data_IF_798143474647
#
_entry.id   IF_798143474647
#
_cell.length_a   1.000
_cell.length_b   1.000
_cell.length_c   1.000
_cell.angle_alpha   90.00
_cell.angle_beta   90.00
_cell.angle_gamma   90.00
#
_symmetry.space_group_name_H-M   'P 1'
#
loop_
_entity.id
_entity.type
_entity.pdbx_description
1 polymer ?
#
# COMPACT_ATOMS: atom_id res chain seq x y z
N UNK A 1 11.33 -18.95 3.36
CA UNK A 1 11.10 -18.46 2.79
C UNK A 1 12.12 -17.47 1.22
N UNK A 2 12.39 -17.68 0.37
CA UNK A 2 13.41 -17.29 -0.78
C UNK A 2 12.71 -15.59 -0.92
N UNK A 3 13.94 -15.04 -1.15
CA UNK A 3 13.41 -13.51 -1.73
C UNK A 3 12.70 -13.24 -2.58
N UNK A 4 12.63 -13.87 -4.00
CA UNK A 4 11.36 -14.03 -5.16
C UNK A 4 10.44 -13.90 -4.14
N UNK A 5 9.60 -14.56 -3.76
CA UNK A 5 8.41 -15.26 -3.00
C UNK A 5 8.45 -13.88 -2.05
N UNK A 6 9.06 -13.48 -1.52
CA UNK A 6 8.84 -12.41 -0.30
C UNK A 6 8.74 -10.99 -1.14
N UNK A 7 9.12 -10.71 -2.22
CA UNK A 7 8.78 -9.45 -2.93
C UNK A 7 8.07 -9.80 -4.48
N UNK A 8 7.16 -10.67 -4.41
CA UNK A 8 6.09 -10.93 -5.47
C UNK A 8 5.00 -10.96 -4.40
N UNK A 9 4.23 -9.62 -5.11
CA UNK A 9 2.86 -9.39 -4.96
C UNK A 9 2.08 -10.46 -5.20
N UNK A 10 1.24 -10.61 -4.41
CA UNK A 10 -0.33 -11.28 -5.05
C UNK A 10 -1.27 -10.72 -6.18
N UNK A 11 -1.33 -9.51 -6.24
CA UNK A 11 -1.92 -8.60 -6.83
C UNK A 11 -0.94 -7.31 -7.40
N UNK A 12 -0.69 -7.02 -8.96
CA UNK A 12 -0.44 -6.30 -9.19
C UNK A 12 -1.32 -5.25 -10.20
N UNK A 13 -1.80 -3.99 -9.78
CA UNK A 13 -3.17 -3.66 -9.94
C UNK A 13 -2.90 -2.26 -11.13
N UNK A 14 -1.58 -2.30 -11.74
CA UNK A 14 -1.38 -1.59 -12.76
C UNK A 14 -1.72 -0.58 -13.18
N UNK A 15 -2.50 0.06 -11.92
CA UNK A 15 -2.93 1.56 -11.83
C UNK A 15 -2.76 2.09 -10.31
N UNK A 16 -3.20 3.49 -10.02
CA UNK A 16 -3.43 3.65 -8.91
C UNK A 16 -4.67 3.25 -7.59
N UNK A 17 -4.33 3.86 -6.44
CA UNK A 17 -5.15 3.11 -5.46
C UNK A 17 -6.64 3.15 -5.86
N UNK A 18 -6.74 4.66 -6.40
CA UNK A 18 -8.37 4.32 -6.61
C UNK A 18 -9.13 3.52 -7.51
N UNK A 19 -8.97 3.22 -8.22
CA UNK A 19 -8.70 1.93 -9.36
C UNK A 19 -9.04 0.56 -8.80
N UNK A 20 -8.92 0.18 -7.74
CA UNK A 20 -9.24 -0.96 -6.45
C UNK A 20 -10.45 -0.71 -6.14
N UNK A 21 -11.44 -1.82 -7.06
CA UNK A 21 -13.17 -1.76 -6.69
C UNK A 21 -13.23 -3.13 -5.45
N UNK A 22 -14.82 -2.63 -4.60
CA UNK A 22 -15.10 -3.64 -3.85
C UNK A 22 -15.29 -5.64 -4.50
N UNK A 23 -14.92 -5.41 -5.81
CA UNK A 23 -15.48 -6.89 -6.43
C UNK A 23 -13.79 -7.35 -6.78
N UNK A 24 -12.61 -6.69 -6.43
CA UNK A 24 -11.63 -7.05 -6.66
C UNK A 24 -11.17 -7.49 -5.14
N UNK A 25 -11.50 -6.80 -4.08
CA UNK A 25 -11.34 -7.49 -2.55
C UNK A 25 -12.15 -8.62 -2.20
N UNK A 26 -13.35 -8.70 -2.82
CA UNK A 26 -14.43 -9.69 -2.48
C UNK A 26 -13.68 -10.97 -3.36
N UNK A 27 -13.31 -10.70 -4.46
CA UNK A 27 -12.86 -12.04 -5.46
C UNK A 27 -11.69 -12.41 -4.70
N UNK A 28 -10.70 -11.38 -3.72
CA UNK A 28 -9.68 -12.06 -3.56
C UNK A 28 -9.99 -12.23 -2.06
N UNK A 29 -10.89 -12.42 -1.36
CA UNK A 29 -11.53 -12.83 0.28
C UNK A 29 -10.78 -11.55 1.16
N UNK A 30 -10.45 -10.38 0.81
CA UNK A 30 -10.43 -9.30 1.53
C UNK A 30 -11.54 -8.52 2.41
N UNK A 31 -10.60 -8.70 4.01
CA UNK A 31 -11.78 -8.29 4.82
C UNK A 31 -10.81 -6.68 5.30
N UNK A 32 -10.25 -6.70 5.35
CA UNK A 32 -9.27 -5.22 6.02
C UNK A 32 -8.04 -4.78 5.02
N UNK A 33 -8.02 -3.30 5.10
CA UNK A 33 -6.81 -2.94 4.23
C UNK A 33 -6.20 -2.18 5.13
N UNK A 34 -4.62 -2.50 4.87
CA UNK A 34 -3.71 -1.86 5.40
C UNK A 34 -3.45 -0.81 4.52
N UNK A 35 -3.46 0.46 4.41
CA UNK A 35 -2.50 1.00 2.87
C UNK A 35 -1.52 1.82 3.88
N UNK A 36 -0.71 2.09 2.66
CA UNK A 36 0.72 2.78 2.99
C UNK A 36 0.22 4.09 2.34
N UNK A 37 0.88 5.44 2.52
CA UNK A 37 0.19 6.83 2.82
C UNK A 37 1.26 8.10 1.55
N UNK A 38 2.03 8.06 1.75
CA UNK A 38 2.78 8.54 0.57
C UNK A 38 3.05 8.36 -0.70
N UNK A 39 3.09 8.73 -1.65
CA UNK A 39 3.01 7.90 -3.00
C UNK A 39 2.37 6.90 -3.45
N UNK A 40 1.41 6.14 -2.11
CA UNK A 40 0.02 5.29 -2.33
C UNK A 40 -0.97 5.93 -2.24
N UNK A 41 -1.34 6.83 -1.40
CA UNK A 41 -2.91 7.59 -1.61
C UNK A 41 -2.55 9.23 -1.89
N UNK A 42 -1.22 9.60 -1.71
CA UNK A 42 -1.10 11.22 -1.84
C UNK A 42 0.42 11.62 -2.34
N UNK A 43 0.42 12.21 -3.08
CA UNK A 43 2.04 12.54 -3.72
C UNK A 43 3.00 13.16 -2.30
N UNK A 44 3.72 13.44 -1.94
CA UNK A 44 4.69 13.57 -0.90
C UNK A 44 4.69 14.89 -0.99
N UNK A 45 4.43 15.65 -2.17
CA UNK A 45 4.30 16.76 -2.50
C UNK A 45 3.42 17.88 -1.70
N UNK A 46 2.24 16.62 -2.47
CA UNK A 46 0.96 17.09 -1.57
C UNK A 46 0.25 17.52 -0.54
N UNK A 47 -0.15 18.66 0.06
CA UNK A 47 -0.64 18.53 1.35
C UNK A 47 -2.03 18.19 1.70
N UNK A 48 -2.94 17.96 1.15
CA UNK A 48 -4.18 17.74 0.88
C UNK A 48 -4.50 16.50 -0.26
N UNK A 49 -5.55 15.34 0.57
CA UNK A 49 -5.95 14.60 -0.39
C UNK A 49 -6.84 15.00 -1.40
N UNK A 50 -7.69 14.04 -2.78
CA UNK A 50 -8.24 14.62 -3.88
C UNK A 50 -9.41 14.25 -3.53
N UNK A 51 -10.54 14.86 -4.47
CA UNK A 51 -11.62 14.82 -4.05
C UNK A 51 -12.23 12.91 -4.61
N UNK A 52 -11.24 12.98 -5.55
CA UNK A 52 -11.19 11.11 -6.02
C UNK A 52 -11.16 10.12 -5.28
N UNK A 53 -10.06 10.43 -4.28
CA UNK A 53 -9.48 9.55 -3.37
C UNK A 53 -10.96 9.47 -1.93
N UNK A 54 -11.19 10.72 -1.56
CA UNK A 54 -12.32 11.03 -0.77
C UNK A 54 -13.38 9.74 -1.06
N UNK A 55 -13.73 10.02 -2.42
CA UNK A 55 -14.94 9.16 -2.93
C UNK A 55 -14.50 8.15 -3.06
N UNK A 56 -13.15 7.10 -3.43
CA UNK A 56 -12.79 5.83 -3.18
C UNK A 56 -13.12 5.36 -1.97
N UNK A 57 -12.50 6.24 -1.03
CA UNK A 57 -12.22 5.80 0.26
C UNK A 57 -13.90 6.05 0.74
N UNK A 58 -15.13 6.69 0.22
CA UNK A 58 -16.35 6.00 1.13
C UNK A 58 -17.10 4.94 0.59
N UNK A 59 -16.91 4.67 -1.20
CA UNK A 59 -16.70 3.87 -1.63
C UNK A 59 -16.45 2.20 -0.68
N UNK A 60 -15.37 2.18 0.13
CA UNK A 60 -14.76 0.80 0.53
C UNK A 60 -14.72 0.91 1.75
N UNK A 61 -14.46 1.92 2.52
CA UNK A 61 -15.05 1.82 4.22
C UNK A 61 -16.07 0.50 4.23
N UNK A 62 -17.14 0.62 3.53
CA UNK A 62 -18.67 -0.14 3.87
C UNK A 62 -18.19 -1.38 3.39
N UNK A 63 -17.39 -2.12 2.90
CA UNK A 63 -17.01 -3.39 2.43
C UNK A 63 -15.86 -3.49 3.35
N UNK A 64 -14.54 -2.72 3.58
CA UNK A 64 -13.65 -3.56 4.43
C UNK A 64 -13.34 -2.87 5.46
N UNK A 65 -12.33 -2.90 6.62
CA UNK A 65 -12.00 -2.12 7.48
C UNK A 65 -10.81 -1.86 7.43
N UNK A 66 -10.35 -0.57 7.60
CA UNK A 66 -9.18 0.63 6.72
C UNK A 66 -8.16 1.12 7.62
N UNK A 67 -7.07 1.24 7.50
CA UNK A 67 -6.07 1.25 8.57
C UNK A 67 -4.87 1.99 7.49
N UNK A 68 -4.78 3.39 8.26
CA UNK A 68 -3.63 3.74 7.28
C UNK A 68 -2.09 3.39 8.15
N UNK A 69 -1.41 2.84 7.47
CA UNK A 69 0.23 2.77 7.94
C UNK A 69 1.48 3.03 7.36
N UNK A 70 1.95 4.20 7.46
CA UNK A 70 3.28 5.18 6.76
C UNK A 70 4.47 5.05 7.50
N UNK A 71 5.11 5.14 6.34
CA UNK A 71 6.87 5.14 6.80
C UNK A 71 7.12 6.39 7.50
N UNK A 72 6.40 7.80 7.26
CA UNK A 72 6.50 9.03 7.30
C UNK A 72 6.74 9.36 9.02
N UNK A 73 7.66 10.08 9.27
CA UNK A 73 7.61 10.58 10.78
C UNK A 73 6.81 11.49 11.06
N UNK A 74 6.63 12.75 10.40
CA UNK A 74 5.35 13.90 10.29
C UNK A 74 4.05 13.62 10.96
N UNK A 75 3.93 13.28 11.74
CA UNK A 75 2.91 12.98 12.51
C UNK A 75 1.43 14.29 11.83
N UNK A 76 1.95 15.26 11.62
CA UNK A 76 1.36 16.68 11.85
C UNK A 76 0.62 15.91 9.80
N UNK A 77 1.44 16.10 8.96
CA UNK A 77 0.62 15.04 7.75
C UNK A 77 -0.09 14.28 7.73
N UNK A 78 0.48 12.79 8.28
CA UNK A 78 -0.36 11.75 8.56
C UNK A 78 -1.65 12.02 9.26
N UNK A 79 -1.86 12.73 10.18
CA UNK A 79 -2.82 12.51 11.20
C UNK A 79 -4.08 13.31 10.58
N UNK A 80 -3.27 14.20 9.47
CA UNK A 80 -4.24 15.32 8.96
C UNK A 80 -4.84 14.54 7.58
N UNK A 81 -4.23 13.89 6.61
CA UNK A 81 -4.94 13.01 5.87
C UNK A 81 -5.35 11.89 6.55
N UNK A 82 -4.61 11.40 7.67
CA UNK A 82 -6.45 10.09 8.69
C UNK A 82 -7.52 11.09 8.85
N UNK A 83 -7.30 12.41 9.04
CA UNK A 83 -8.43 12.75 9.55
C UNK A 83 -9.86 13.30 8.55
N UNK A 84 -8.64 13.87 7.25
CA UNK A 84 -9.83 13.84 6.17
C UNK A 84 -10.56 12.87 5.72
N UNK A 85 -9.76 11.73 5.74
CA UNK A 85 -10.37 9.98 5.27
C UNK A 85 -11.32 9.77 6.48
N UNK A 86 -11.37 10.04 7.53
CA UNK A 86 -11.67 9.58 8.81
C UNK A 86 -11.40 8.44 9.07
N UNK A 87 -9.88 7.96 8.97
CA UNK A 87 -9.47 6.95 9.04
C UNK A 87 -8.57 6.24 9.95
N UNK A 88 -8.35 5.38 10.84
CA UNK A 88 -7.35 5.28 11.89
C UNK A 88 -5.84 5.19 11.44
N UNK A 89 -5.26 5.53 11.51
CA UNK A 89 -3.47 5.14 11.42
C UNK A 89 -2.53 5.12 12.55
N UNK A 90 -1.20 4.61 11.41
CA UNK A 90 0.08 4.70 12.71
C UNK A 90 1.13 4.96 11.74
N UNK A 91 1.75 6.26 12.49
CA UNK A 91 2.82 6.68 11.39
C UNK A 91 4.74 5.89 11.97
N UNK A 92 5.51 6.06 11.32
CA UNK A 92 6.76 5.94 11.16
C UNK A 92 6.71 4.65 11.58
N UNK A 93 6.40 3.77 10.47
CA UNK A 93 6.55 2.12 10.56
C UNK A 93 7.59 1.33 10.34
N UNK A 94 8.48 2.14 9.44
CA UNK A 94 9.75 1.25 9.56
C UNK A 94 9.91 -0.15 8.71
N UNK A 95 9.19 -0.31 8.01
CA UNK A 95 8.97 -1.14 7.03
C UNK A 95 10.17 -1.25 6.56
N UNK A 96 10.88 -2.66 6.57
CA UNK A 96 9.82 -4.03 5.88
C UNK A 96 9.64 -4.05 6.92
N UNK A 97 10.11 -3.71 8.40
CA UNK A 97 9.27 -4.02 9.59
C UNK A 97 8.15 -4.44 9.97
N UNK A 98 7.60 -5.43 10.27
CA UNK A 98 5.68 -6.50 10.47
C UNK A 98 5.78 -5.71 12.12
N UNK A 99 5.88 -5.16 12.30
CA UNK A 99 5.87 -4.72 14.07
C UNK A 99 4.56 -3.94 14.46
N UNK A 100 4.35 -2.51 13.37
CA UNK A 100 3.39 -2.16 13.05
C UNK A 100 2.43 -1.95 12.00
N UNK A 101 2.12 -2.98 11.23
CA UNK A 101 1.41 -3.67 10.39
C UNK A 101 0.45 -4.46 10.91
N UNK A 102 1.64 -5.47 11.95
CA UNK A 102 0.57 -6.40 12.95
C UNK A 102 -0.08 -5.77 13.90
N UNK A 103 -0.34 -4.73 14.17
CA UNK A 103 -0.96 -3.93 15.69
C UNK A 103 -2.11 -3.47 14.75
N UNK A 104 -1.85 -3.56 13.44
CA UNK A 104 -3.34 -2.34 12.70
C UNK A 104 -4.05 -3.98 12.42
N UNK A 105 -3.66 -5.02 12.00
CA UNK A 105 -4.15 -6.08 11.94
C UNK A 105 -4.81 -6.64 13.05
N UNK A 106 -4.31 -6.74 14.26
CA UNK A 106 -4.71 -6.76 15.43
C UNK A 106 -5.36 -5.88 16.15
N UNK A 107 -5.62 -4.71 15.39
CA UNK A 107 -6.37 -3.54 16.02
C UNK A 107 -7.91 -4.07 14.64
N UNK A 108 -7.60 -4.50 13.63
CA UNK A 108 -8.85 -4.97 12.83
C UNK A 108 -9.75 -6.24 13.59
N UNK A 109 -9.24 -7.34 14.47
CA UNK A 109 -9.67 -8.31 14.82
C UNK A 109 -10.16 -8.87 13.48
N UNK A 110 -9.12 -8.99 12.43
CA UNK A 110 -9.45 -10.23 11.43
C UNK A 110 -7.86 -11.30 11.45
N UNK A 111 -8.32 -12.51 10.91
CA UNK A 111 -7.26 -13.00 10.05
C UNK A 111 -6.48 -12.20 9.29
N UNK A 112 -4.78 -12.38 9.07
CA UNK A 112 -3.80 -11.88 8.65
C UNK A 112 -4.06 -11.99 6.61
N UNK A 113 -4.53 -12.95 6.77
CA UNK A 113 -4.83 -13.78 5.68
C UNK A 113 -5.45 -12.92 4.86
N UNK A 114 -6.68 -12.26 5.42
CA UNK A 114 -7.41 -11.58 4.99
C UNK A 114 -7.49 -10.41 4.74
N UNK A 115 -6.54 -9.75 5.53
CA UNK A 115 -5.97 -8.46 5.02
C UNK A 115 -4.69 -8.25 3.97
N UNK A 116 -4.96 -6.85 3.26
CA UNK A 116 -4.24 -6.52 2.77
C UNK A 116 -3.56 -5.50 2.48
N UNK A 117 -2.04 -5.58 2.58
CA UNK A 117 -1.16 -4.67 2.92
C UNK A 117 -1.00 -3.96 0.99
N UNK A 118 -1.31 -2.50 1.08
CA UNK A 118 -1.52 -2.13 -0.38
C UNK A 118 -0.53 -0.86 -0.08
N UNK A 119 0.12 -1.19 -1.06
CA UNK A 119 1.27 0.32 -1.61
C UNK A 119 2.38 0.24 -2.77
N UNK A 120 2.80 1.15 -3.10
CA UNK A 120 3.71 1.38 -4.30
C UNK A 120 5.03 0.71 -4.46
N UNK A 121 5.51 0.49 -3.08
CA UNK A 121 6.66 -0.54 -3.49
C UNK A 121 7.19 -1.67 -2.85
N UNK A 122 8.39 -2.51 -3.48
CA UNK A 122 8.41 -3.89 -3.49
C UNK A 122 9.11 -4.10 -2.41
N UNK A 123 10.02 -3.02 -1.42
CA UNK A 123 11.07 -3.68 -0.78
C UNK A 123 10.59 -3.09 0.53
N UNK A 124 9.96 -2.41 0.54
CA UNK A 124 8.55 -1.83 1.95
C UNK A 124 7.59 -2.76 2.04
N UNK A 125 6.74 -2.16 0.92
CA UNK A 125 5.31 -2.59 1.43
C UNK A 125 5.07 -3.91 1.39
N UNK A 126 5.42 -4.85 -0.14
CA UNK A 126 5.01 -5.89 -0.52
C UNK A 126 5.88 -6.56 0.93
N UNK A 127 7.28 -6.71 0.68
CA UNK A 127 7.58 -7.12 1.44
C UNK A 127 7.39 -7.43 3.12
N UNK A 128 6.97 -5.99 3.52
CA UNK A 128 6.73 -6.21 5.10
C UNK A 128 4.85 -7.03 5.17
N UNK A 129 4.43 -7.15 3.78
CA UNK A 129 2.93 -7.52 3.93
C UNK A 129 3.30 -9.31 4.10
N UNK A 130 4.37 -10.00 2.97
CA UNK A 130 4.37 -10.67 2.91
C UNK A 130 5.50 -11.64 4.33
N UNK A 131 6.11 -11.14 4.65
CA UNK A 131 6.81 -11.19 5.94
C UNK A 131 6.06 -11.21 6.64
N UNK A 132 4.70 -10.77 6.95
CA UNK A 132 3.53 -11.16 8.13
C UNK A 132 2.40 -11.78 7.19
N UNK A 133 2.15 -12.22 6.51
CA UNK A 133 1.24 -13.48 6.02
C UNK A 133 0.22 -12.76 5.81
N UNK A 134 0.49 -11.00 4.86
CA UNK A 134 -0.76 -10.40 4.31
C UNK A 134 -0.78 -10.89 3.01
N UNK A 135 -1.95 -10.52 2.49
CA UNK A 135 -2.29 -10.61 0.73
C UNK A 135 -1.67 -9.18 0.67
N UNK A 136 -0.66 -9.18 -1.04
CA UNK A 136 -0.02 -7.94 -1.19
C UNK A 136 -0.78 -7.59 -2.48
N UNK A 137 -0.81 -6.27 -1.93
CA UNK A 137 -1.69 -5.10 -3.47
C UNK A 137 -0.15 -4.25 -4.05
N UNK A 138 0.59 -4.03 -5.02
CA UNK A 138 1.26 -3.41 -5.70
C UNK A 138 0.26 -2.75 -6.38
N UNK A 139 0.29 -1.10 -6.08
CA UNK A 139 -0.05 0.10 -7.08
C UNK A 139 0.77 0.96 -7.90
N UNK A 140 0.46 1.58 -8.61
CA UNK A 140 1.16 2.51 -9.08
C UNK A 140 1.26 3.91 -8.12
N UNK A 141 2.45 4.61 -8.04
CA UNK A 141 2.99 5.79 -7.31
C UNK A 141 1.92 6.93 -8.09
N UNK A 142 1.27 7.84 -6.75
CA UNK A 142 0.52 8.80 -6.79
C UNK A 142 1.67 9.87 -6.95
N UNK A 143 2.41 10.05 -8.00
CA UNK A 143 3.35 11.36 -8.44
C UNK A 143 2.73 12.56 -9.05
N UNK A 144 3.47 13.72 -8.63
CA UNK A 144 3.38 14.90 -9.67
C UNK A 144 4.10 14.50 -11.08
N UNK A 145 4.03 15.48 -11.91
CA UNK A 145 4.52 15.17 -13.35
C UNK A 145 5.60 15.53 -13.58
N UNK A 146 6.64 16.17 -11.91
CA UNK A 146 7.89 16.72 -12.05
C UNK A 146 8.89 15.71 -11.09
N UNK A 147 8.20 14.73 -10.44
CA UNK A 147 9.09 13.53 -10.06
C UNK A 147 9.20 12.08 -10.26
N UNK A 148 7.58 12.19 -11.22
CA UNK A 148 7.38 10.77 -11.99
C UNK A 148 8.95 10.09 -12.64
N UNK A 149 9.79 11.17 -13.27
CA UNK A 149 10.82 10.41 -13.86
C UNK A 149 12.09 9.56 -12.80
N UNK A 150 12.26 10.31 -12.08
CA UNK A 150 13.24 9.44 -10.50
C UNK A 150 12.85 8.64 -10.07
N UNK A 151 11.60 8.66 -9.98
CA UNK A 151 10.89 7.75 -8.74
C UNK A 151 10.54 6.37 -9.54
N UNK A 152 10.28 6.95 -10.57
CA UNK A 152 9.79 5.30 -11.87
C UNK A 152 11.12 5.11 -11.99
N UNK A 153 12.21 5.69 -11.94
CA UNK A 153 13.95 4.62 -11.85
C UNK A 153 14.27 4.19 -11.13
N UNK A 154 13.71 4.59 -9.46
CA UNK A 154 13.74 3.86 -8.31
C UNK A 154 13.12 2.50 -8.71
N UNK A 155 11.76 2.45 -8.35
CA UNK A 155 11.04 1.47 -9.03
C UNK A 155 11.49 0.27 -10.06
N UNK A 156 11.58 0.99 -10.95
CA UNK A 156 12.33 0.06 -12.15
C UNK A 156 13.42 -0.52 -11.82
N UNK A 157 14.37 0.11 -11.14
CA UNK A 157 15.62 -0.75 -9.97
C UNK A 157 14.72 -1.57 -9.36
N UNK A 158 13.90 -1.86 -8.55
CA UNK A 158 12.93 -2.14 -7.29
C UNK A 158 12.45 -3.74 -8.23
N UNK A 159 12.12 -3.56 -9.13
CA UNK A 159 11.48 -4.65 -10.00
C UNK A 159 12.62 -5.21 -10.41
N UNK A 160 13.56 -4.53 -10.91
CA UNK A 160 14.69 -5.55 -11.93
C UNK A 160 15.57 -6.63 -10.57
N UNK A 161 15.99 -5.70 -9.55
CA UNK A 161 16.41 -6.76 -8.51
C UNK A 161 15.63 -7.64 -8.21
N UNK A 162 14.15 -7.62 -7.80
CA UNK A 162 13.31 -8.26 -7.42
C UNK A 162 13.10 -9.56 -8.43
N UNK A 163 12.99 -9.51 -9.82
CA UNK A 163 13.15 -10.36 -10.78
C UNK A 163 14.27 -11.50 -10.93
N UNK A 164 15.34 -10.35 -10.85
CA UNK A 164 17.06 -11.17 -10.77
C UNK A 164 16.63 -12.12 -9.22
N UNK A 165 16.28 -11.42 -8.00
CA UNK A 165 15.84 -12.31 -6.91
C UNK A 165 14.90 -13.66 -7.42
N UNK A 166 14.00 -13.78 -8.13
CA UNK A 166 13.16 -14.52 -8.74
C UNK A 166 11.88 -14.69 -8.66
N UNK A 167 11.76 -12.83 -8.69
CA UNK A 167 9.76 -12.90 -9.07
C UNK A 167 9.21 -12.41 -9.84
N UNK A 168 8.07 -13.13 -10.35
CA UNK A 168 8.08 -13.01 -11.81
C UNK A 168 6.90 -11.34 -11.48
N UNK A 169 7.30 -10.55 -11.64
CA UNK A 169 6.72 -9.11 -12.55
C UNK A 169 6.52 -8.96 -13.88
N UNK A 170 5.19 -8.93 -14.14
CA UNK A 170 4.61 -7.87 -15.10
C UNK A 170 4.36 -6.64 -15.24
N UNK A 171 5.49 -5.63 -15.55
CA UNK A 171 4.67 -4.28 -15.14
C UNK A 171 4.52 -3.51 -16.23
N UNK A 172 3.26 -3.13 -16.81
CA UNK A 172 3.07 -2.51 -17.97
C UNK A 172 4.18 -0.93 -17.83
N UNK A 173 5.18 -0.78 -18.76
CA UNK A 173 5.62 0.12 -18.91
C UNK A 173 5.62 1.73 -19.63
#
# INVERSE_FOLDING_TARGET
>A
MSWGKLLQPDLVLGSSVVNLTPHILEENQIRGLVLDVDETLVPITAANVSTELIEWVETIKPVVTIWLVSNNLSQPRISRIAESLSLPYITGAVKPSRRKLRRAVEAMNLPVEEVAMVGDRLFTDVLAGNRLGMFTILVEPMVNDGQVVRKYHIRSFEVWVSQVLGASLTIKS
#
